data_IF_783556245851
#
_entry.id   IF_783556245851
#
_cell.length_a   1.000
_cell.length_b   1.000
_cell.length_c   1.000
_cell.angle_alpha   90.00
_cell.angle_beta   90.00
_cell.angle_gamma   90.00
#
_symmetry.space_group_name_H-M   'P 1'
#
loop_
_entity.id
_entity.type
_entity.pdbx_description
1 polymer ?
#
# COMPACT_ATOMS: atom_id res chain seq x y z
N UNK A 1 25.23 -0.06 -14.77
CA UNK A 1 24.79 1.20 -14.79
C UNK A 1 24.89 1.36 -13.50
N UNK A 2 25.52 2.83 -13.38
CA UNK A 2 26.02 3.13 -12.00
C UNK A 2 24.90 3.91 -11.86
N UNK A 3 24.38 3.44 -10.27
CA UNK A 3 23.18 4.21 -9.87
C UNK A 3 23.54 5.92 -9.61
N UNK A 4 22.48 6.87 -9.77
CA UNK A 4 22.98 8.13 -9.46
C UNK A 4 23.05 8.46 -7.58
N UNK A 5 24.22 8.91 -7.11
CA UNK A 5 23.12 9.89 -5.49
C UNK A 5 21.90 9.72 -5.41
N UNK A 6 21.66 9.09 -4.76
CA UNK A 6 20.38 9.79 -3.78
C UNK A 6 20.14 10.02 -2.34
N UNK A 7 18.84 10.10 -1.82
CA UNK A 7 18.44 10.79 -0.51
C UNK A 7 17.65 10.21 -0.13
N UNK A 8 17.16 9.79 1.35
CA UNK A 8 15.52 9.40 1.64
C UNK A 8 15.59 10.11 2.61
N UNK A 9 14.17 11.15 2.34
CA UNK A 9 14.02 12.35 3.37
C UNK A 9 12.77 11.19 4.09
N UNK A 10 12.72 11.35 5.66
CA UNK A 10 11.90 10.76 6.12
C UNK A 10 10.78 12.14 6.37
N UNK A 11 9.55 11.75 5.88
CA UNK A 11 8.55 12.59 6.05
C UNK A 11 7.53 12.33 6.98
N UNK A 12 7.18 11.36 7.87
CA UNK A 12 6.47 10.71 9.10
C UNK A 12 5.82 9.55 9.39
N UNK A 13 4.82 9.04 9.75
CA UNK A 13 4.68 7.89 9.93
C UNK A 13 2.58 7.96 10.00
N UNK A 14 2.33 6.85 8.79
CA UNK A 14 0.98 6.75 8.50
C UNK A 14 0.24 5.46 8.85
N UNK A 15 -0.88 5.29 9.39
CA UNK A 15 -1.36 4.36 9.91
C UNK A 15 -1.87 3.79 8.36
N UNK A 16 -1.55 2.08 8.42
CA UNK A 16 -2.13 1.93 7.31
C UNK A 16 -2.92 0.65 8.06
N UNK A 17 -3.85 -0.15 7.02
CA UNK A 17 -4.56 -1.52 7.36
C UNK A 17 -3.82 -2.11 6.22
N UNK A 18 -3.10 -3.11 7.17
CA UNK A 18 -2.67 -4.62 6.17
C UNK A 18 -3.43 -6.10 5.87
N UNK A 19 -2.85 -5.89 5.10
CA UNK A 19 -3.77 -7.33 4.19
C UNK A 19 -3.05 -8.78 5.04
N UNK A 20 -3.67 -9.50 5.86
CA UNK A 20 -2.59 -10.61 6.22
C UNK A 20 -2.12 -11.62 5.39
N UNK A 21 -1.05 -12.16 5.45
CA UNK A 21 -0.41 -12.44 4.52
C UNK A 21 -1.25 -14.13 4.26
N UNK A 22 -2.45 -14.89 4.48
CA UNK A 22 -2.72 -15.86 4.88
C UNK A 22 -3.66 -16.08 3.94
N UNK A 23 -4.22 -14.89 3.10
CA UNK A 23 -5.32 -14.69 2.42
C UNK A 23 -5.69 -14.71 1.21
N UNK A 24 -6.25 -16.01 0.30
CA UNK A 24 -6.56 -16.45 -1.39
C UNK A 24 -8.01 -15.72 -1.73
N UNK A 25 -7.62 -15.70 -2.90
CA UNK A 25 -8.26 -15.08 -3.60
C UNK A 25 -9.65 -14.84 -3.89
N UNK A 26 -10.31 -15.85 -2.67
CA UNK A 26 -11.53 -16.13 -2.52
C UNK A 26 -12.30 -14.75 -1.53
N UNK A 27 -11.20 -14.25 -0.65
CA UNK A 27 -11.36 -13.34 -0.08
C UNK A 27 -12.36 -12.05 -0.76
N UNK A 28 -11.68 -11.80 -2.43
CA UNK A 28 -11.50 -10.50 -3.08
C UNK A 28 -13.54 -10.08 -2.84
N UNK A 29 -14.17 -11.33 -3.52
CA UNK A 29 -15.46 -11.07 -3.77
C UNK A 29 -16.08 -11.17 -2.13
N UNK A 30 -16.03 -12.00 -1.20
CA UNK A 30 -16.83 -12.13 -0.29
C UNK A 30 -16.54 -10.80 0.44
N UNK A 31 -15.27 -9.98 0.20
CA UNK A 31 -15.29 -8.98 1.21
C UNK A 31 -16.07 -7.86 0.13
N UNK A 32 -15.94 -7.89 -0.91
CA UNK A 32 -17.01 -6.95 -1.39
C UNK A 32 -18.29 -6.59 -1.11
N UNK A 33 -18.86 -7.79 -0.98
CA UNK A 33 -20.27 -8.12 -0.34
C UNK A 33 -20.21 -7.74 1.00
N UNK A 34 -19.28 -8.05 1.40
CA UNK A 34 -19.35 -7.38 2.87
C UNK A 34 -19.20 -6.17 3.49
N UNK A 35 -18.37 -5.61 2.71
CA UNK A 35 -18.07 -3.98 2.12
C UNK A 35 -19.35 -3.04 2.04
N UNK A 36 -19.86 -3.83 0.85
CA UNK A 36 -21.15 -3.26 0.48
C UNK A 36 -22.75 -2.78 1.18
N UNK A 37 -22.42 -3.42 2.54
CA UNK A 37 -23.70 -3.07 3.21
C UNK A 37 -23.30 -1.86 3.83
N UNK A 38 -22.21 -1.55 4.00
CA UNK A 38 -21.83 0.17 4.74
C UNK A 38 -21.89 1.66 3.82
N UNK A 39 -21.63 1.08 2.58
CA UNK A 39 -21.58 1.80 1.58
C UNK A 39 -23.30 2.50 1.63
N UNK A 40 -23.51 3.48 1.27
CA UNK A 40 -24.74 4.08 1.51
C UNK A 40 -25.28 5.45 0.24
N UNK A 41 -24.10 5.33 -0.68
CA UNK A 41 -23.65 6.40 -1.59
C UNK A 41 -23.21 6.27 -2.99
N UNK A 42 -23.14 6.75 -4.03
CA UNK A 42 -22.79 6.05 -5.35
C UNK A 42 -21.33 6.31 -5.21
N UNK A 43 -20.91 7.63 -4.79
CA UNK A 43 -19.12 7.88 -4.60
C UNK A 43 -18.94 7.24 -3.28
N UNK A 44 -18.94 6.24 -2.23
CA UNK A 44 -18.75 5.58 -1.81
C UNK A 44 -18.52 3.82 -2.47
N UNK A 45 -19.66 3.84 -2.89
CA UNK A 45 -19.87 2.67 -4.16
C UNK A 45 -18.30 2.96 -4.79
N UNK A 46 -17.97 3.69 -5.81
CA UNK A 46 -17.11 4.17 -6.48
C UNK A 46 -15.75 4.04 -5.46
N UNK A 47 -15.43 4.16 -4.50
CA UNK A 47 -14.51 4.09 -3.44
C UNK A 47 -14.22 2.94 -3.47
N UNK A 48 -15.35 1.99 -2.81
CA UNK A 48 -15.28 0.17 -2.56
C UNK A 48 -14.75 -0.35 -3.74
N UNK A 49 -15.16 0.08 -5.33
CA UNK A 49 -14.97 -0.65 -5.99
C UNK A 49 -13.36 -0.50 -6.78
N UNK A 50 -12.89 1.05 -6.16
CA UNK A 50 -11.57 1.21 -6.79
C UNK A 50 -10.33 0.58 -5.35
N UNK A 51 -10.71 0.27 -4.04
CA UNK A 51 -9.96 -0.27 -3.04
C UNK A 51 -10.28 -1.71 -3.41
N UNK A 52 -11.34 -2.63 -4.01
CA UNK A 52 -11.26 -4.32 -4.18
C UNK A 52 -10.52 -4.36 -5.63
N UNK A 53 -10.70 -3.01 -6.66
CA UNK A 53 -9.36 -3.01 -8.14
C UNK A 53 -7.76 -3.08 -7.42
N UNK A 54 -7.58 -2.15 -6.14
CA UNK A 54 -6.58 -2.80 -5.89
C UNK A 54 -6.06 -3.52 -5.07
N UNK A 55 -6.35 -4.72 -4.02
CA UNK A 55 -6.40 -5.57 -3.84
C UNK A 55 -6.60 -6.68 -4.74
N UNK A 56 -7.32 -6.63 -5.55
CA UNK A 56 -7.78 -8.19 -6.73
C UNK A 56 -5.86 -8.00 -7.62
N UNK A 57 -5.37 -6.35 -7.88
CA UNK A 57 -4.33 -5.83 -8.36
C UNK A 57 -2.85 -6.19 -8.02
N UNK A 58 -3.17 -6.32 -6.61
CA UNK A 58 -2.04 -6.82 -5.49
C UNK A 58 -1.48 -8.34 -6.02
N UNK A 59 -3.00 -8.71 -5.41
CA UNK A 59 -3.20 -10.49 -5.44
C UNK A 59 -2.57 -11.08 -6.79
N UNK A 60 -2.92 -10.53 -7.83
CA UNK A 60 -2.44 -11.01 -9.04
C UNK A 60 -0.85 -10.93 -9.05
N UNK A 61 -0.72 -9.58 -9.10
CA UNK A 61 1.15 -9.59 -9.49
C UNK A 61 2.16 -9.98 -8.38
N UNK A 62 1.90 -10.76 -7.53
CA UNK A 62 2.57 -11.68 -6.48
C UNK A 62 3.73 -10.75 -6.18
N UNK A 63 3.43 -9.53 -5.74
CA UNK A 63 4.52 -8.51 -5.34
C UNK A 63 5.03 -9.08 -3.89
N UNK A 64 6.05 -8.67 -3.69
CA UNK A 64 7.19 -8.95 -2.21
C UNK A 64 6.67 -7.99 -1.62
N UNK A 65 6.38 -6.98 -1.53
CA UNK A 65 5.43 -6.22 -0.80
C UNK A 65 4.55 -6.88 -0.27
N UNK A 66 3.55 -6.12 1.29
CA UNK A 66 2.43 -6.60 1.24
C UNK A 66 1.53 -5.29 0.92
N UNK A 67 0.10 -5.61 0.97
CA UNK A 67 -1.00 -5.06 0.56
C UNK A 67 -1.26 -4.17 1.72
N UNK A 68 -1.23 -2.76 1.86
CA UNK A 68 -1.86 -1.90 3.07
C UNK A 68 -2.19 -0.95 2.23
N UNK A 69 -2.85 -0.13 2.35
CA UNK A 69 -3.75 0.87 2.60
C UNK A 69 -3.57 2.09 3.56
N UNK A 70 -3.77 3.17 3.46
CA UNK A 70 -3.80 4.35 4.89
C UNK A 70 -4.92 4.75 5.18
N UNK A 71 -5.27 4.37 6.59
CA UNK A 71 -6.58 4.26 7.11
C UNK A 71 -7.28 5.70 6.53
N UNK A 72 -7.04 6.90 6.17
CA UNK A 72 -7.54 8.33 5.62
C UNK A 72 -8.24 7.24 4.72
N UNK A 73 -7.64 6.83 3.72
CA UNK A 73 -8.25 6.45 2.11
C UNK A 73 -9.66 5.18 2.59
N UNK A 74 -9.73 4.71 3.64
CA UNK A 74 -10.81 3.65 3.86
C UNK A 74 -11.58 4.53 5.13
N UNK A 75 -11.64 5.34 5.82
CA UNK A 75 -12.42 6.33 6.30
C UNK A 75 -13.93 6.14 5.71
N UNK A 76 -14.21 6.29 4.65
CA UNK A 76 -15.23 5.99 3.82
C UNK A 76 -16.21 4.67 3.82
N UNK A 77 -15.66 3.52 4.79
CA UNK A 77 -16.36 2.45 4.70
C UNK A 77 -17.05 2.77 6.56
N UNK A 78 -16.54 3.51 7.11
CA UNK A 78 -17.01 4.20 8.68
C UNK A 78 -16.77 2.25 9.86
N UNK A 79 -18.31 1.62 9.52
CA UNK A 79 -18.18 0.62 10.57
C UNK A 79 -17.73 -0.86 9.69
N UNK A 80 -17.61 -0.27 8.88
CA UNK A 80 -17.06 -1.56 7.26
C UNK A 80 -15.37 -1.58 7.65
N UNK A 81 -14.83 -0.68 8.67
CA UNK A 81 -13.15 -0.66 8.74
C UNK A 81 -13.39 -1.70 10.41
N UNK A 82 -14.55 -1.97 11.06
CA UNK A 82 -14.30 -2.91 11.96
C UNK A 82 -14.50 -4.45 11.45
N UNK A 83 -15.31 -4.66 10.37
CA UNK A 83 -15.21 -5.98 10.20
C UNK A 83 -13.87 -6.07 9.48
N UNK A 84 -13.54 -5.14 8.82
CA UNK A 84 -11.47 -5.75 8.27
C UNK A 84 -10.84 -6.34 9.46
N UNK A 85 -11.25 -5.38 10.69
CA UNK A 85 -10.21 -6.03 11.90
C UNK A 85 -10.77 -7.38 12.13
N UNK A 86 -11.77 -7.36 12.18
CA UNK A 86 -12.22 -8.94 12.46
C UNK A 86 -12.13 -10.28 11.84
N UNK A 87 -12.03 -9.41 10.03
CA UNK A 87 -10.84 -10.61 9.18
C UNK A 87 -9.67 -10.41 9.34
N UNK A 88 -9.32 -10.26 10.70
CA UNK A 88 -7.36 -10.18 10.96
C UNK A 88 -6.37 -8.94 10.07
N UNK A 89 -7.37 -8.22 9.35
CA UNK A 89 -6.52 -7.06 9.01
C UNK A 89 -5.95 -6.45 10.09
N UNK A 90 -4.63 -6.04 10.07
CA UNK A 90 -3.92 -5.67 11.03
C UNK A 90 -3.34 -3.85 10.72
N UNK A 91 -3.69 -3.30 11.89
CA UNK A 91 -3.03 -1.57 11.78
C UNK A 91 -1.47 -1.65 11.90
N UNK A 92 -0.87 -1.03 11.35
CA UNK A 92 0.57 -0.94 10.92
C UNK A 92 0.79 0.53 10.81
N UNK A 93 1.89 0.81 11.32
CA UNK A 93 2.75 2.00 11.47
C UNK A 93 3.83 1.78 10.29
N UNK A 94 3.21 2.62 8.89
CA UNK A 94 3.81 2.51 8.32
C UNK A 94 4.99 3.88 7.87
N UNK A 95 6.39 3.87 7.38
CA UNK A 95 7.48 5.37 7.59
C UNK A 95 7.43 5.51 5.95
N UNK A 96 7.01 6.54 5.88
CA UNK A 96 6.82 7.71 4.85
C UNK A 96 7.80 8.56 4.55
N UNK A 97 8.69 8.05 3.02
CA UNK A 97 9.60 8.50 2.79
C UNK A 97 9.87 9.09 1.74
N UNK A 98 10.44 10.38 1.09
CA UNK A 98 10.22 10.77 -0.07
C UNK A 98 11.93 10.56 -0.50
N UNK A 99 11.89 10.41 -2.02
CA UNK A 99 13.53 9.59 -2.36
C UNK A 99 13.40 11.10 -3.79
N UNK A 100 14.96 11.60 -2.81
CA UNK A 100 15.47 12.99 -4.03
C UNK A 100 16.65 12.30 -4.68
N UNK A 101 16.74 12.79 -6.35
CA UNK A 101 17.76 12.42 -6.85
C UNK A 101 18.11 13.86 -7.10
N UNK A 102 19.57 14.11 -7.68
CA UNK A 102 19.84 15.43 -8.89
C UNK A 102 19.08 16.15 -9.33
N UNK A 103 19.24 16.99 -9.43
CA UNK A 103 18.17 17.71 -10.48
C UNK A 103 18.06 17.30 -11.94
N UNK A 104 19.61 16.76 -12.61
CA UNK A 104 19.70 16.29 -13.62
C UNK A 104 19.23 14.77 -14.21
N UNK A 105 18.39 14.37 -12.95
CA UNK A 105 18.04 12.78 -13.13
C UNK A 105 16.79 13.17 -13.86
N UNK A 106 16.86 11.92 -14.69
CA UNK A 106 15.75 11.41 -15.76
C UNK A 106 14.96 10.11 -14.60
N UNK A 107 13.22 9.95 -15.73
CA UNK A 107 12.59 8.96 -14.39
C UNK A 107 13.16 7.57 -14.92
N UNK A 108 14.08 7.39 -15.75
CA UNK A 108 14.92 6.34 -15.95
C UNK A 108 15.74 5.97 -14.66
N UNK A 109 16.23 7.01 -14.31
CA UNK A 109 17.37 7.22 -13.15
C UNK A 109 16.40 6.83 -11.79
N UNK A 110 15.52 7.33 -11.60
CA UNK A 110 14.29 7.19 -10.81
C UNK A 110 13.86 5.67 -10.52
N UNK A 111 13.81 5.21 -11.47
CA UNK A 111 13.09 3.50 -11.85
C UNK A 111 13.73 2.93 -11.32
N UNK A 112 15.47 2.89 -11.62
CA UNK A 112 16.55 2.07 -11.05
C UNK A 112 17.05 2.26 -9.83
N UNK A 113 16.76 3.61 -9.45
CA UNK A 113 16.95 3.61 -7.77
C UNK A 113 15.96 3.31 -7.13
N UNK A 114 14.78 2.88 -7.67
CA UNK A 114 13.86 2.38 -6.66
C UNK A 114 14.35 0.53 -7.36
N UNK A 115 14.14 0.16 -7.94
CA UNK A 115 14.74 -1.48 -8.48
C UNK A 115 15.68 -1.57 -7.02
N UNK A 116 17.04 -0.75 -7.01
CA UNK A 116 18.02 -0.65 -6.01
C UNK A 116 17.56 -1.03 -4.38
N UNK A 117 15.96 0.04 -4.59
CA UNK A 117 15.21 -0.11 -2.96
C UNK A 117 15.15 -1.20 -2.94
N UNK A 118 14.41 -1.86 -3.77
CA UNK A 118 13.58 -2.92 -3.57
C UNK A 118 14.42 -4.36 -3.08
N UNK A 119 16.02 -3.92 -3.58
CA UNK A 119 16.60 -5.06 -2.88
C UNK A 119 17.39 -4.49 -1.42
N UNK A 120 17.35 -3.68 -0.58
CA UNK A 120 17.57 -3.32 0.63
C UNK A 120 16.24 -3.05 1.20
N UNK A 121 15.39 -3.05 1.02
CA UNK A 121 14.04 -2.51 1.36
C UNK A 121 12.83 -3.44 0.96
N UNK A 122 11.69 -3.69 2.46
CA UNK A 122 10.30 -4.12 1.76
C UNK A 122 9.44 -2.87 1.72
N UNK A 123 8.94 -2.36 0.24
CA UNK A 123 8.39 -1.04 0.64
C UNK A 123 7.23 -1.21 -1.18
N UNK A 124 5.88 0.12 -1.08
CA UNK A 124 5.43 -0.32 -2.01
C UNK A 124 5.61 1.50 -2.29
N UNK A 125 5.24 2.14 -3.66
CA UNK A 125 5.40 3.63 -4.08
C UNK A 125 3.91 3.85 -3.91
N UNK A 126 4.20 5.08 -3.47
CA UNK A 126 2.37 5.77 -3.50
C UNK A 126 2.32 6.53 -4.84
N UNK A 127 1.30 6.27 -5.63
CA UNK A 127 0.74 6.57 -7.00
C UNK A 127 0.98 8.15 -7.37
N UNK A 128 1.83 7.89 -8.76
CA UNK A 128 1.92 9.55 -8.73
C UNK A 128 3.07 10.38 -8.03
N UNK A 129 3.88 9.82 -7.08
CA UNK A 129 4.71 10.80 -6.21
C UNK A 129 6.20 9.77 -6.02
N UNK A 130 7.05 10.51 -5.82
CA UNK A 130 8.24 9.72 -5.63
C UNK A 130 8.30 9.85 -3.88
N UNK A 131 7.25 9.39 -3.09
CA UNK A 131 6.93 8.57 -1.82
C UNK A 131 7.21 6.99 -1.73
N UNK A 132 7.87 6.63 -0.93
CA UNK A 132 7.55 5.51 -0.79
C UNK A 132 7.34 5.23 0.87
N UNK A 133 6.65 3.85 0.79
CA UNK A 133 6.01 3.28 2.33
C UNK A 133 6.78 2.00 2.51
N UNK A 134 7.56 2.28 3.61
CA UNK A 134 8.61 1.73 3.88
C UNK A 134 7.79 0.73 5.67
N UNK A 135 7.86 -0.60 5.26
CA UNK A 135 6.87 -1.10 6.13
C UNK A 135 8.08 -1.59 7.15
N UNK A 136 7.30 -1.62 8.37
CA UNK A 136 8.68 -2.32 9.75
C UNK A 136 8.72 -3.90 9.60
N UNK A 137 10.33 -4.23 10.05
CA UNK A 137 11.17 -5.34 9.36
C UNK A 137 10.11 -6.61 10.32
N UNK A 138 9.64 -6.54 11.49
CA UNK A 138 9.18 -7.20 12.37
C UNK A 138 7.68 -7.86 11.26
N UNK A 139 7.26 -7.55 10.19
CA UNK A 139 6.02 -7.78 9.38
C UNK A 139 6.53 -8.23 8.43
N UNK A 140 7.55 -8.41 7.82
CA UNK A 140 7.83 -9.02 6.76
C UNK A 140 9.28 -9.55 6.70
N UNK A 141 9.38 -10.46 7.78
CA UNK A 141 10.66 -11.76 8.06
C UNK A 141 9.75 -13.11 7.68
N UNK A 142 9.95 -13.03 6.74
CA UNK A 142 9.90 -14.46 6.11
C UNK A 142 10.47 -15.47 6.12
#
# INVERSE_FOLDING_TARGET
MQNKPFSLEFIGQEKHLLLPNVTSIILTQNLYDILFQYVISEEKEAQLKSFINMLETHIKSKSRAPFSVPLSDLEFLDEGLQELKLLNWMEVPVSVFHVSLPDDASEEDYESTFDLLKEIFTFNRKVNTRHIYIYPQNLTIF
#
